data_IF_004524074036
#
_entry.id   IF_004524074036
#
_cell.length_a   1.000
_cell.length_b   1.000
_cell.length_c   1.000
_cell.angle_alpha   90.00
_cell.angle_beta   90.00
_cell.angle_gamma   90.00
#
_symmetry.space_group_name_H-M   'P 1'
#
loop_
_entity.id
_entity.type
_entity.pdbx_description
1 polymer ?
#
# COMPACT_ATOMS: atom_id res chain seq x y z
N UNK A 1 4.75 9.60 -20.69
CA UNK A 1 4.98 10.81 -20.59
C UNK A 1 4.88 10.78 -18.77
N UNK A 2 4.39 10.10 -17.70
CA UNK A 2 4.23 10.38 -16.84
C UNK A 2 5.73 9.80 -15.97
N UNK A 3 6.56 8.89 -16.48
CA UNK A 3 7.74 8.47 -15.82
C UNK A 3 8.83 9.10 -15.89
N UNK A 4 8.89 10.62 -16.77
CA UNK A 4 9.59 11.58 -16.82
C UNK A 4 9.49 12.68 -15.79
N UNK A 5 7.97 12.35 -15.11
CA UNK A 5 7.91 13.62 -13.94
C UNK A 5 8.11 12.76 -12.68
N UNK A 6 7.81 11.59 -12.57
CA UNK A 6 8.21 10.77 -11.16
C UNK A 6 10.00 10.61 -10.88
N UNK A 7 10.66 10.84 -12.54
CA UNK A 7 12.39 10.45 -12.16
C UNK A 7 12.65 11.76 -11.64
N UNK A 8 11.90 12.87 -12.36
CA UNK A 8 12.29 14.32 -11.69
C UNK A 8 12.26 14.76 -10.56
N UNK A 9 11.10 13.79 -10.07
CA UNK A 9 10.69 14.50 -8.44
C UNK A 9 11.97 13.28 -7.50
N UNK A 10 12.20 12.09 -7.51
CA UNK A 10 12.89 11.43 -6.94
C UNK A 10 14.53 11.90 -6.90
N UNK A 11 14.60 12.66 -8.26
CA UNK A 11 16.03 13.85 -8.56
C UNK A 11 15.84 15.18 -7.19
N UNK A 12 15.34 15.57 -7.42
CA UNK A 12 14.93 16.38 -6.52
C UNK A 12 14.93 16.65 -5.23
N UNK A 13 13.62 15.13 -4.65
CA UNK A 13 14.22 14.85 -3.61
C UNK A 13 15.41 14.13 -2.73
N UNK A 14 16.25 13.21 -3.85
CA UNK A 14 17.65 13.03 -3.16
C UNK A 14 18.34 14.03 -3.38
N UNK A 15 18.20 15.01 -3.92
CA UNK A 15 19.30 16.59 -4.19
C UNK A 15 18.83 17.28 -2.79
N UNK A 16 17.92 17.34 -2.00
CA UNK A 16 16.91 18.41 -1.14
C UNK A 16 17.70 17.37 0.31
N UNK A 17 17.38 16.03 0.02
CA UNK A 17 18.36 15.14 0.95
C UNK A 17 19.98 15.91 1.46
N UNK A 18 20.76 15.26 0.18
CA UNK A 18 21.90 15.70 0.35
C UNK A 18 22.61 17.41 0.70
N UNK A 19 21.76 17.96 0.12
CA UNK A 19 21.85 19.41 0.88
C UNK A 19 21.19 19.44 1.85
N UNK A 20 20.38 19.01 2.88
CA UNK A 20 20.11 19.14 4.33
C UNK A 20 21.09 18.30 4.82
N UNK A 21 21.49 16.95 4.45
CA UNK A 21 22.40 16.65 5.30
C UNK A 21 23.97 17.30 5.31
N UNK A 22 24.41 18.00 3.94
CA UNK A 22 25.53 18.97 3.85
C UNK A 22 25.64 19.57 4.71
N UNK A 23 24.90 20.36 4.55
CA UNK A 23 24.50 21.76 5.49
C UNK A 23 24.43 21.45 7.25
N UNK A 24 23.83 20.11 7.41
CA UNK A 24 23.46 19.87 9.00
C UNK A 24 25.16 19.28 9.23
N UNK A 25 25.89 18.38 8.44
CA UNK A 25 27.35 18.08 8.82
C UNK A 25 28.32 19.25 8.64
N UNK A 26 28.34 20.34 7.85
CA UNK A 26 28.87 21.33 7.92
C UNK A 26 28.81 22.61 9.11
N UNK A 27 27.51 22.08 9.56
CA UNK A 27 27.34 23.01 11.41
C UNK A 27 26.95 22.35 12.27
N UNK A 28 28.07 21.61 12.47
CA UNK A 28 27.76 20.40 13.48
C UNK A 28 27.14 19.65 14.10
N UNK A 29 25.93 19.78 13.23
CA UNK A 29 23.95 19.31 13.92
C UNK A 29 24.80 17.62 13.22
N UNK A 30 24.76 16.79 14.27
CA UNK A 30 24.21 15.22 14.42
C UNK A 30 22.79 15.13 14.83
N UNK A 31 22.12 14.65 13.50
CA UNK A 31 20.99 14.52 13.49
C UNK A 31 20.27 13.29 14.20
N UNK A 32 20.14 12.38 15.39
CA UNK A 32 19.89 11.61 15.95
C UNK A 32 18.96 10.59 15.04
N UNK A 33 19.65 9.41 14.90
CA UNK A 33 19.19 8.29 14.15
C UNK A 33 18.07 8.05 13.70
N UNK A 34 17.34 8.33 15.01
CA UNK A 34 15.88 8.27 14.82
C UNK A 34 14.98 9.43 14.36
N UNK A 35 15.34 10.71 14.45
CA UNK A 35 14.81 11.29 13.70
C UNK A 35 15.07 11.28 12.01
N UNK A 36 16.37 11.10 11.38
CA UNK A 36 16.41 10.75 10.22
C UNK A 36 15.51 9.92 9.84
N UNK A 37 15.33 8.43 10.32
CA UNK A 37 14.78 7.58 9.61
C UNK A 37 13.17 7.97 9.82
N UNK A 38 12.54 8.63 10.89
CA UNK A 38 11.24 9.33 10.94
C UNK A 38 11.30 10.50 9.46
N UNK A 39 11.83 11.31 9.88
CA UNK A 39 12.00 11.87 8.24
C UNK A 39 12.04 11.44 7.03
N UNK A 40 12.56 10.47 7.12
CA UNK A 40 12.73 9.10 5.45
C UNK A 40 11.35 8.94 5.29
N UNK A 41 10.61 8.14 6.30
CA UNK A 41 9.69 7.60 6.75
C UNK A 41 8.19 8.06 5.90
N UNK A 42 8.56 9.79 6.59
CA UNK A 42 7.32 10.55 6.21
C UNK A 42 8.04 11.07 5.15
N UNK A 43 8.80 11.57 4.47
CA UNK A 43 8.79 11.34 3.45
C UNK A 43 8.57 10.40 2.42
N UNK A 44 8.81 8.82 2.36
CA UNK A 44 8.05 7.93 1.79
C UNK A 44 6.50 7.36 1.70
N UNK A 45 6.05 7.91 2.76
CA UNK A 45 4.40 7.83 3.08
C UNK A 45 3.80 9.41 2.23
N UNK A 46 4.53 9.93 1.95
CA UNK A 46 4.64 11.28 1.15
C UNK A 46 4.28 10.73 -0.66
N UNK A 47 4.58 9.89 -0.66
CA UNK A 47 4.42 8.55 -1.93
C UNK A 47 3.44 7.70 -2.03
N UNK A 48 3.15 7.16 -0.49
CA UNK A 48 2.18 6.06 -0.40
C UNK A 48 0.91 6.63 -1.15
N UNK A 49 0.48 7.56 -1.42
CA UNK A 49 -0.79 8.20 -2.10
C UNK A 49 -0.33 7.42 -3.57
N UNK A 50 0.25 7.43 -4.38
CA UNK A 50 0.42 6.97 -5.63
C UNK A 50 0.58 5.77 -5.81
N UNK A 51 0.58 4.61 -4.75
CA UNK A 51 0.53 3.35 -4.81
C UNK A 51 -1.01 2.82 -4.56
N UNK A 52 -1.61 2.97 -3.84
CA UNK A 52 -3.22 3.12 -3.46
C UNK A 52 -4.00 3.47 -4.75
N UNK A 53 -5.05 3.04 -4.56
CA UNK A 53 -6.51 3.61 -5.89
C UNK A 53 -7.15 4.67 -5.16
N UNK A 54 -7.31 5.55 -6.16
CA UNK A 54 -7.83 6.72 -5.37
C UNK A 54 -9.49 6.57 -5.09
N UNK A 55 -10.65 6.79 -4.07
CA UNK A 55 -11.64 6.68 -3.84
C UNK A 55 -12.43 6.78 -4.81
N UNK A 56 -12.51 7.36 -5.83
CA UNK A 56 -13.62 7.40 -7.15
C UNK A 56 -12.98 6.42 -7.93
N UNK A 57 -12.06 5.54 -7.79
CA UNK A 57 -11.34 4.96 -8.67
C UNK A 57 -11.82 2.95 -8.31
N UNK A 58 -12.29 3.14 -6.93
CA UNK A 58 -13.07 1.77 -6.14
C UNK A 58 -14.21 1.56 -6.68
N UNK A 59 -14.60 0.74 -6.58
CA UNK A 59 -16.30 -0.02 -6.84
C UNK A 59 -16.50 0.01 -5.27
N UNK A 60 -16.31 0.30 -4.52
CA UNK A 60 -16.39 -0.19 -2.83
C UNK A 60 -16.31 0.92 -2.42
N UNK A 61 -16.75 0.58 -0.76
CA UNK A 61 -16.45 1.36 0.04
C UNK A 61 -14.93 1.11 1.13
N UNK A 62 -14.05 2.15 1.00
CA UNK A 62 -12.97 1.72 1.78
C UNK A 62 -13.00 2.88 3.08
N UNK A 63 -12.74 2.35 4.21
CA UNK A 63 -12.52 3.28 5.08
C UNK A 63 -11.33 2.95 6.15
N UNK A 64 -10.52 3.82 6.09
CA UNK A 64 -8.72 3.41 6.81
C UNK A 64 -9.03 3.46 8.12
N UNK A 65 -8.52 2.38 8.64
CA UNK A 65 -8.23 1.94 10.25
C UNK A 65 -6.76 2.78 10.57
N UNK A 66 -6.03 2.42 11.46
CA UNK A 66 -5.08 3.67 12.37
C UNK A 66 -3.90 3.96 11.30
N UNK A 67 -3.72 3.56 9.91
CA UNK A 67 -3.55 3.81 9.00
C UNK A 67 -3.35 3.31 8.07
N UNK A 68 -2.93 3.46 6.67
CA UNK A 68 -3.29 2.85 5.34
C UNK A 68 -2.66 1.56 4.63
N UNK A 69 -2.57 0.95 5.51
CA UNK A 69 -1.62 -0.18 5.77
C UNK A 69 -3.27 -1.13 5.88
N UNK A 70 -4.06 -0.70 7.26
CA UNK A 70 -5.13 -1.28 7.47
C UNK A 70 -6.57 -0.64 7.02
N UNK A 71 -7.44 -1.65 7.13
CA UNK A 71 -8.90 -1.20 7.15
C UNK A 71 -9.84 -1.75 7.09
N UNK A 72 -11.58 -1.43 6.51
CA UNK A 72 -12.14 -2.31 6.15
C UNK A 72 -12.38 -1.96 4.55
N UNK A 73 -12.77 -2.61 3.79
CA UNK A 73 -13.37 -2.43 2.16
C UNK A 73 -14.31 -3.84 1.69
N UNK A 74 -15.72 -2.43 1.27
CA UNK A 74 -16.99 -3.67 0.80
C UNK A 74 -17.61 -3.48 0.06
N UNK A 75 -17.18 -4.23 -1.27
CA UNK A 75 -18.02 -3.88 -2.79
C UNK A 75 -18.75 -5.00 -3.10
N UNK A 76 -19.79 -4.48 -3.94
CA UNK A 76 -20.69 -5.38 -4.99
C UNK A 76 -19.80 -5.28 -6.37
N UNK A 77 -19.67 -6.16 -6.85
CA UNK A 77 -19.21 -6.13 -8.77
C UNK A 77 -20.53 -6.29 -9.15
N UNK A 78 -20.83 -6.05 -10.48
CA UNK A 78 -21.33 -6.11 -11.54
C UNK A 78 -20.49 -6.35 -12.88
N UNK A 79 -19.97 -7.60 -13.48
CA UNK A 79 -19.27 -7.74 -14.32
C UNK A 79 -18.20 -6.67 -14.69
N UNK A 80 -17.14 -6.54 -13.49
CA UNK A 80 -16.48 -5.70 -13.60
C UNK A 80 -15.08 -6.33 -14.21
N UNK A 81 -13.87 -5.46 -15.07
CA UNK A 81 -12.60 -6.07 -14.95
C UNK A 81 -12.22 -4.72 -14.65
N UNK A 82 -11.38 -4.90 -13.62
CA UNK A 82 -10.47 -4.39 -12.92
C UNK A 82 -8.93 -4.07 -12.05
N UNK A 83 -7.99 -3.80 -11.62
CA UNK A 83 -7.14 -3.96 -10.92
C UNK A 83 -7.54 -2.33 -9.96
N UNK A 84 -7.77 -3.06 -8.43
CA UNK A 84 -8.04 -1.99 -7.39
C UNK A 84 -6.48 -2.06 -5.98
N UNK A 85 -6.09 -1.75 -5.98
CA UNK A 85 -5.19 -1.77 -4.47
C UNK A 85 -5.74 -1.10 -3.52
N UNK A 86 -6.49 -1.25 -2.82
CA UNK A 86 -7.27 -0.98 -1.41
C UNK A 86 -5.95 -0.82 -0.35
N UNK A 87 -5.42 -0.99 0.39
CA UNK A 87 -4.38 -0.82 1.38
C UNK A 87 -2.60 -0.87 0.96
N UNK A 88 -1.87 -0.41 1.66
CA UNK A 88 -0.72 -0.21 1.86
C UNK A 88 0.49 0.44 1.97
N UNK A 89 1.42 0.48 2.01
CA UNK A 89 2.32 1.58 1.94
C UNK A 89 3.81 1.15 1.82
N UNK A 90 4.92 2.11 2.10
CA UNK A 90 6.41 2.20 1.55
C UNK A 90 7.26 2.03 2.59
N UNK A 91 7.11 2.18 4.27
CA UNK A 91 7.38 2.57 5.14
C UNK A 91 8.09 1.60 5.60
N UNK A 92 9.56 1.93 6.37
CA UNK A 92 10.43 1.02 6.45
C UNK A 92 10.04 0.76 8.12
N UNK A 93 9.60 1.38 8.52
CA UNK A 93 8.99 0.72 10.07
C UNK A 93 7.75 1.72 10.43
N UNK A 94 6.66 0.67 10.74
CA UNK A 94 5.65 1.29 10.61
C UNK A 94 4.73 1.77 12.30
N UNK A 95 4.91 2.76 12.45
CA UNK A 95 4.44 2.89 13.89
C UNK A 95 3.25 2.11 14.49
N UNK A 96 2.35 1.26 13.87
CA UNK A 96 1.75 0.47 14.54
C UNK A 96 2.22 -0.96 14.37
N UNK A 97 3.07 -1.02 14.46
CA UNK A 97 3.74 -2.30 14.24
C UNK A 97 3.91 -3.04 12.94
N UNK A 98 4.60 -4.57 12.86
CA UNK A 98 4.97 -5.17 11.81
C UNK A 98 3.31 -6.05 11.31
N UNK A 99 3.50 -6.20 12.02
CA UNK A 99 1.89 -7.61 11.99
C UNK A 99 0.90 -6.67 11.49
N UNK A 100 0.20 -7.38 10.15
CA UNK A 100 -1.30 -7.10 9.59
C UNK A 100 -2.25 -8.06 9.65
N UNK A 101 -3.22 -8.39 10.42
CA UNK A 101 -4.43 -9.13 10.31
C UNK A 101 -5.17 -8.55 9.52
N UNK A 102 -5.28 -9.83 8.45
CA UNK A 102 -6.22 -9.40 7.06
C UNK A 102 -7.49 -10.48 7.27
N UNK A 103 -8.50 -11.15 7.51
CA UNK A 103 -9.35 -11.09 6.44
C UNK A 103 -10.17 -10.62 6.14
N UNK A 104 -9.88 -11.88 5.09
CA UNK A 104 -11.40 -11.50 3.50
C UNK A 104 -12.07 -12.47 3.25
N UNK A 105 -13.35 -12.33 2.86
CA UNK A 105 -14.27 -13.03 2.63
C UNK A 105 -14.58 -12.49 1.04
N UNK A 106 -14.89 -13.71 0.20
CA UNK A 106 -15.03 -13.46 -1.41
C UNK A 106 -16.70 -14.32 -1.99
N UNK A 107 -17.79 -14.01 -2.20
CA UNK A 107 -18.53 -14.63 -2.35
C UNK A 107 -19.05 -14.40 -4.16
N UNK A 108 -18.24 -15.36 -5.06
CA UNK A 108 -18.19 -14.99 -6.43
C UNK A 108 -19.27 -15.73 -6.72
N UNK A 109 -20.32 -15.20 -8.26
CA UNK A 109 -21.23 -15.11 -8.71
C UNK A 109 -20.39 -16.17 -9.96
N UNK A 110 -19.33 -15.08 -10.55
CA UNK A 110 -18.82 -15.27 -12.08
C UNK A 110 -17.28 -14.59 -12.11
N UNK A 111 -17.14 -15.01 -13.53
CA UNK A 111 -15.79 -14.46 -13.38
C UNK A 111 -14.56 -14.57 -12.35
N UNK A 112 -13.75 -14.15 -12.89
CA UNK A 112 -12.32 -14.50 -12.05
C UNK A 112 -12.00 -12.99 -10.85
N UNK A 113 -11.27 -13.79 -9.73
CA UNK A 113 -10.71 -12.52 -9.04
C UNK A 113 -9.55 -13.03 -8.30
N UNK A 114 -8.80 -12.45 -8.44
CA UNK A 114 -6.92 -13.01 -7.28
C UNK A 114 -7.02 -11.55 -6.20
N UNK A 115 -7.07 -11.83 -4.72
CA UNK A 115 -6.70 -10.59 -4.06
C UNK A 115 -5.07 -11.61 -3.42
N UNK A 116 -4.33 -9.82 -3.63
CA UNK A 116 -3.12 -10.65 -3.63
C UNK A 116 -2.74 -9.11 -2.88
N UNK A 117 -1.71 -9.85 -1.85
CA UNK A 117 -0.27 -9.13 -1.12
C UNK A 117 0.92 -9.03 -1.49
N UNK A 118 1.48 -7.79 -2.08
CA UNK A 118 2.31 -7.42 -2.99
C UNK A 118 3.18 -7.03 -1.69
N UNK A 119 4.77 -7.46 -1.48
CA UNK A 119 5.39 -7.91 -0.35
C UNK A 119 6.72 -7.55 -0.18
N UNK A 120 7.32 -6.08 -0.80
CA UNK A 120 8.74 -5.97 -1.37
C UNK A 120 8.10 -6.28 -2.92
N UNK A 121 9.25 -7.22 -3.38
CA UNK A 121 9.02 -8.06 -4.71
C UNK A 121 8.73 -9.12 -4.99
N UNK A 122 7.77 -9.80 -3.65
CA UNK A 122 7.34 -10.77 -4.08
C UNK A 122 5.83 -10.90 -3.97
N UNK A 123 4.92 -11.49 -4.67
CA UNK A 123 3.42 -11.88 -4.85
C UNK A 123 2.62 -12.81 -4.17
N UNK A 124 2.29 -12.42 -2.69
CA UNK A 124 1.52 -13.74 -2.49
C UNK A 124 -0.33 -13.60 -2.63
N UNK A 125 -1.03 -14.39 -3.20
CA UNK A 125 -2.25 -15.06 -3.47
C UNK A 125 -2.92 -15.05 -2.11
N UNK A 126 -4.30 -14.38 -1.46
CA UNK A 126 -4.50 -14.96 -0.77
C UNK A 126 -5.70 -15.59 -1.02
N UNK A 127 -6.37 -15.00 -1.47
CA UNK A 127 -7.49 -15.95 -2.12
C UNK A 127 -7.87 -15.36 -3.59
N UNK A 128 -8.14 -17.02 -4.47
CA UNK A 128 -8.31 -16.42 -5.88
C UNK A 128 -10.07 -17.14 -6.14
N UNK A 129 -10.90 -17.73 -5.52
CA UNK A 129 -12.42 -17.92 -5.43
C UNK A 129 -13.43 -17.83 -4.18
N UNK A 130 -14.34 -18.09 -4.29
CA UNK A 130 -15.23 -18.02 -3.17
C UNK A 130 -14.78 -18.72 -1.71
N UNK A 131 -14.61 -17.94 -0.98
CA UNK A 131 -13.90 -18.64 0.55
C UNK A 131 -13.85 -17.30 1.21
N UNK A 132 -12.92 -18.13 2.54
CA UNK A 132 -12.28 -16.82 3.61
C UNK A 132 -11.74 -17.24 3.50
N UNK A 133 -10.56 -16.10 3.73
CA UNK A 133 -8.75 -16.59 4.08
C UNK A 133 -8.70 -14.94 5.42
N UNK A 134 -7.87 -15.58 6.24
CA UNK A 134 -7.54 -15.08 7.47
C UNK A 134 -6.01 -14.97 8.06
N UNK A 135 -5.74 -14.55 8.23
CA UNK A 135 -3.73 -14.53 8.29
C UNK A 135 -3.28 -13.46 8.91
N UNK A 136 -2.01 -13.51 9.88
CA UNK A 136 -1.02 -12.25 9.83
C UNK A 136 -0.22 -12.05 8.87
N UNK A 137 0.03 -11.27 8.49
CA UNK A 137 1.17 -11.04 7.63
C UNK A 137 2.31 -9.85 8.27
N UNK A 138 3.26 -10.40 8.06
CA UNK A 138 4.79 -9.54 8.62
C UNK A 138 5.31 -8.78 7.55
N UNK A 139 5.19 -7.30 7.71
CA UNK A 139 5.58 -6.29 6.37
C UNK A 139 7.30 -6.16 7.36
N UNK A 140 8.27 -5.74 7.78
CA UNK A 140 9.00 -5.62 8.22
C UNK A 140 10.01 -5.47 7.43
N UNK A 141 10.52 -3.91 6.78
CA UNK A 141 11.26 -3.68 6.20
C UNK A 141 11.19 -3.76 4.58
N UNK A 142 9.51 -3.78 4.41
CA UNK A 142 9.47 -4.30 2.89
C UNK A 142 8.32 -3.09 2.62
N UNK A 143 7.68 -2.86 1.29
CA UNK A 143 6.22 -2.35 0.67
C UNK A 143 5.29 -3.78 1.22
N UNK A 144 4.25 -2.90 1.46
CA UNK A 144 3.16 -3.72 1.72
C UNK A 144 1.85 -3.27 0.97
N UNK A 145 1.56 -4.00 -0.32
CA UNK A 145 0.19 -3.68 -1.26
C UNK A 145 -0.79 -4.58 -1.32
N UNK A 146 -2.14 -4.61 -1.02
CA UNK A 146 -3.36 -5.21 -0.54
C UNK A 146 -4.25 -4.89 -2.42
N UNK A 147 -3.58 -5.87 -3.29
CA UNK A 147 -4.35 -5.56 -4.59
C UNK A 147 -5.53 -6.92 -4.52
N UNK A 148 -6.74 -6.11 -5.74
CA UNK A 148 -7.52 -6.99 -5.89
C UNK A 148 -7.64 -6.87 -7.79
N UNK A 149 -7.27 -7.83 -8.01
CA UNK A 149 -7.67 -8.38 -9.51
C UNK A 149 -8.91 -8.92 -9.67
N UNK A 150 -9.76 -8.15 -10.92
CA UNK A 150 -10.89 -8.77 -11.28
C UNK A 150 -10.76 -8.67 -13.30
N UNK A 151 -11.69 -10.26 -13.16
CA UNK A 151 -11.86 -10.25 -15.07
C UNK A 151 -13.03 -10.60 -14.63
N UNK A 152 -14.45 -9.87 -15.22
CA UNK A 152 -15.71 -10.21 -15.47
C UNK A 152 -16.41 -10.40 -14.94
N UNK A 153 -15.65 -10.00 -13.38
CA UNK A 153 -16.22 -10.54 -11.91
C UNK A 153 -17.96 -9.62 -11.44
N UNK A 154 -18.40 -11.16 -11.15
CA UNK A 154 -19.23 -10.45 -10.48
C UNK A 154 -19.62 -11.43 -8.74
N UNK A 155 -20.01 -10.43 -8.02
CA UNK A 155 -20.16 -11.57 -6.35
C UNK A 155 -19.71 -9.84 -5.33
N UNK A 156 -19.63 -10.33 -4.48
CA UNK A 156 -19.21 -9.71 -3.37
C UNK A 156 -17.73 -9.54 -2.44
N UNK A 157 -17.48 -8.62 -1.92
CA UNK A 157 -15.83 -8.76 -0.91
C UNK A 157 -15.72 -8.17 -0.04
N UNK A 158 -15.62 -8.55 1.58
CA UNK A 158 -15.45 -7.85 2.40
C UNK A 158 -14.04 -8.22 3.05
N UNK A 159 -12.93 -7.13 3.21
CA UNK A 159 -12.10 -7.24 3.79
C UNK A 159 -11.81 -5.65 4.89
N UNK A 160 -11.24 -6.50 6.17
CA UNK A 160 -11.31 -6.31 7.92
C UNK A 160 -9.94 -6.57 8.15
#
# INVERSE_FOLDING_TARGET
MFIFGFLKMIIIGFIALVVILGVSICNGWTLPKDEMINTYNTFLQSFDVAGISKEKDLQGKRIFGTDKYIGTYKAEYDNITSEETIFGGTALNRKNGDHIRLKIKVEKQSGNINVIANLGDNEKTLIDDTGEYEDNIYIEGVSYYLTIKLDNFKGNIDII
#
